data_IF_025253752429
#
_entry.id   IF_025253752429
#
_cell.length_a   1.000
_cell.length_b   1.000
_cell.length_c   1.000
_cell.angle_alpha   90.00
_cell.angle_beta   90.00
_cell.angle_gamma   90.00
#
_symmetry.space_group_name_H-M   'P 1'
#
loop_
_entity.id
_entity.type
_entity.pdbx_description
1 polymer ?
#
# COMPACT_ATOMS: atom_id res chain seq x y z
N UNK A 1 32.78 8.89 7.34
CA UNK A 1 31.38 8.95 7.87
C UNK A 1 30.66 9.05 6.14
N UNK A 2 30.14 8.00 6.19
CA UNK A 2 29.38 8.04 4.58
C UNK A 2 28.00 8.64 4.78
N UNK A 3 27.88 9.12 4.37
CA UNK A 3 26.31 10.33 4.00
C UNK A 3 25.53 9.22 4.43
N UNK A 4 24.53 8.54 5.04
CA UNK A 4 23.04 7.77 4.78
C UNK A 4 22.43 8.54 3.73
N UNK A 5 22.69 8.04 2.04
CA UNK A 5 22.46 8.21 0.89
C UNK A 5 20.59 8.40 1.35
N UNK A 6 19.69 9.37 1.45
CA UNK A 6 18.52 9.98 1.40
C UNK A 6 17.71 8.62 0.87
N UNK A 7 18.29 8.00 -0.53
CA UNK A 7 17.62 7.20 -1.35
C UNK A 7 17.31 5.70 -0.72
N UNK A 8 18.22 5.08 0.37
CA UNK A 8 18.13 4.12 1.08
C UNK A 8 17.18 4.26 2.22
N UNK A 9 16.65 5.41 2.84
CA UNK A 9 16.01 5.50 4.13
C UNK A 9 14.42 5.08 3.03
N UNK A 10 14.34 6.23 2.19
CA UNK A 10 13.03 6.79 1.14
C UNK A 10 12.57 4.93 0.61
N UNK A 11 13.48 4.50 0.63
CA UNK A 11 13.68 3.00 -0.43
C UNK A 11 12.73 1.81 1.27
N UNK A 12 13.28 2.35 2.21
CA UNK A 12 13.46 1.15 3.20
C UNK A 12 11.81 1.46 3.97
N UNK A 13 11.11 2.82 4.11
CA UNK A 13 10.31 3.34 4.93
C UNK A 13 9.38 3.04 3.25
N UNK A 14 9.04 3.13 1.74
CA UNK A 14 8.87 2.21 1.08
C UNK A 14 8.30 0.94 1.46
N UNK A 15 9.29 -0.05 1.52
CA UNK A 15 9.22 -1.43 1.73
C UNK A 15 8.23 -1.93 2.69
N UNK A 16 8.72 -1.15 4.23
CA UNK A 16 7.93 -1.68 5.16
C UNK A 16 6.87 -0.79 5.31
N UNK A 17 6.24 0.55 4.79
CA UNK A 17 5.00 0.81 4.58
C UNK A 17 4.31 -0.03 3.62
N UNK A 18 4.54 -0.90 2.28
CA UNK A 18 4.26 -2.07 1.70
C UNK A 18 4.14 -3.18 2.47
N UNK A 19 4.73 -3.86 2.92
CA UNK A 19 4.54 -4.65 3.26
C UNK A 19 3.66 -4.69 4.77
N UNK A 20 3.67 -3.62 5.86
CA UNK A 20 2.27 -3.60 6.41
C UNK A 20 1.29 -3.35 5.69
N UNK A 21 1.12 -2.64 4.53
CA UNK A 21 -0.35 -2.35 3.88
C UNK A 21 -0.40 -4.02 3.43
N UNK A 22 0.46 -4.75 2.91
CA UNK A 22 0.05 -6.14 2.45
C UNK A 22 -0.58 -6.90 3.70
N UNK A 23 -0.16 -6.83 4.98
CA UNK A 23 0.20 -7.52 6.38
C UNK A 23 -1.39 -7.23 6.69
N UNK A 24 -1.88 -5.79 6.41
CA UNK A 24 -3.08 -5.31 6.58
C UNK A 24 -4.24 -5.67 6.10
N UNK A 25 -4.27 -5.55 4.42
CA UNK A 25 -5.20 -6.20 3.28
C UNK A 25 -5.46 -7.68 3.43
N UNK A 26 -4.64 -8.28 4.01
CA UNK A 26 -4.51 -9.88 4.30
C UNK A 26 -5.81 -9.73 5.22
N UNK A 27 -5.47 -9.50 6.41
CA UNK A 27 -5.99 -9.33 7.60
C UNK A 27 -7.47 -8.77 7.71
N UNK A 28 -7.79 -7.42 7.05
CA UNK A 28 -9.04 -6.27 6.87
C UNK A 28 -9.77 -7.23 5.54
N UNK A 29 -9.20 -7.57 4.53
CA UNK A 29 -9.22 -7.71 3.10
C UNK A 29 -8.96 -6.53 2.06
N UNK A 30 -10.33 -6.31 0.73
CA UNK A 30 -9.91 -5.15 -0.20
C UNK A 30 -10.11 -4.43 0.63
N UNK A 31 -9.58 -3.09 -0.08
CA UNK A 31 -9.60 -1.54 0.51
C UNK A 31 -9.23 -1.14 -0.27
N UNK A 32 -9.70 0.39 0.00
CA UNK A 32 -9.45 1.69 -1.03
C UNK A 32 -8.46 2.87 -0.48
N UNK A 33 -7.59 3.50 -1.61
CA UNK A 33 -6.65 4.04 -1.02
C UNK A 33 -6.95 4.80 0.19
N UNK A 34 -8.29 5.45 0.56
CA UNK A 34 -8.18 6.22 1.71
C UNK A 34 -8.64 5.58 2.87
N UNK A 35 -9.12 4.00 3.16
CA UNK A 35 -9.29 3.46 4.06
C UNK A 35 -7.84 2.75 4.66
N UNK A 36 -6.63 2.75 3.33
CA UNK A 36 -5.59 2.51 4.09
C UNK A 36 -4.81 3.40 4.26
N UNK A 37 -5.14 4.80 4.27
CA UNK A 37 -4.35 5.76 4.66
C UNK A 37 -5.41 6.24 6.30
N UNK A 38 -6.25 6.28 6.42
CA UNK A 38 -7.51 5.78 7.56
C UNK A 38 -6.34 4.90 8.73
N UNK A 39 -6.04 3.78 7.94
CA UNK A 39 -5.71 2.79 9.04
C UNK A 39 -4.59 2.94 9.67
N UNK A 40 -3.37 3.33 8.67
CA UNK A 40 -2.33 3.86 8.83
C UNK A 40 -2.08 4.91 9.52
N UNK A 41 -3.45 5.74 10.08
CA UNK A 41 -3.24 6.92 11.02
C UNK A 41 -3.28 6.50 12.37
N UNK A 42 -4.48 5.50 12.30
CA UNK A 42 -4.96 4.79 13.59
C UNK A 42 -3.74 4.16 14.11
N UNK A 43 -2.94 3.26 13.69
CA UNK A 43 -2.13 2.76 13.95
C UNK A 43 -0.71 3.65 14.33
N UNK A 44 -0.78 5.51 14.12
CA UNK A 44 0.63 6.13 14.52
C UNK A 44 1.30 6.41 13.55
N UNK A 45 0.97 5.67 12.14
CA UNK A 45 2.11 5.73 10.78
C UNK A 45 1.89 7.03 10.30
N UNK A 46 2.96 7.60 9.68
CA UNK A 46 3.25 8.49 9.02
C UNK A 46 2.62 8.42 7.69
N UNK A 47 1.51 9.03 7.29
CA UNK A 47 1.01 8.81 6.07
C UNK A 47 1.79 9.78 4.80
N UNK A 48 2.58 9.25 4.12
CA UNK A 48 2.72 9.71 2.72
C UNK A 48 2.03 9.43 1.57
N UNK A 49 1.17 10.23 1.25
CA UNK A 49 0.55 9.86 0.37
C UNK A 49 1.33 9.17 -1.09
N UNK A 50 2.55 9.95 -1.05
CA UNK A 50 3.15 9.65 -2.41
C UNK A 50 3.97 8.22 -2.58
N UNK A 51 4.28 7.91 -0.97
CA UNK A 51 4.72 6.74 -1.08
C UNK A 51 4.23 5.47 -0.50
N UNK A 52 2.63 5.77 -0.31
CA UNK A 52 1.73 5.32 -0.25
C UNK A 52 1.28 4.48 -2.01
N UNK A 53 1.06 5.22 -2.73
CA UNK A 53 0.67 5.06 -4.33
C UNK A 53 1.64 4.71 -4.65
N UNK A 54 3.24 4.34 -4.18
CA UNK A 54 4.08 4.41 -4.82
C UNK A 54 4.83 2.45 -4.11
N UNK A 55 4.43 2.73 -2.61
CA UNK A 55 4.43 1.23 -2.47
C UNK A 55 2.86 0.65 -3.48
N UNK A 56 1.73 0.53 -3.32
CA UNK A 56 0.92 0.46 -4.37
C UNK A 56 0.94 0.04 -5.49
N UNK A 57 1.62 0.87 -6.62
CA UNK A 57 1.60 0.53 -7.79
C UNK A 57 3.39 -0.30 -7.47
N UNK A 58 4.26 -0.39 -7.21
CA UNK A 58 5.00 -0.98 -7.09
C UNK A 58 5.75 -2.71 -6.29
N UNK A 59 4.28 -2.74 -5.39
CA UNK A 59 4.37 -3.95 -5.16
C UNK A 59 3.88 -4.85 -5.91
N UNK A 60 4.69 -6.41 -5.93
CA UNK A 60 4.00 -7.31 -6.73
C UNK A 60 3.08 -8.46 -5.89
N UNK A 61 2.29 -7.82 -4.53
CA UNK A 61 1.57 -8.69 -4.13
C UNK A 61 0.89 -7.34 -3.66
N UNK A 62 0.09 -6.38 -4.24
CA UNK A 62 -1.15 -5.61 -3.94
C UNK A 62 -1.27 -5.61 -5.59
N UNK A 63 -2.64 -5.75 -5.22
CA UNK A 63 -3.19 -5.40 -7.07
C UNK A 63 -4.21 -4.29 -6.80
N UNK A 64 -4.54 -3.45 -7.93
CA UNK A 64 -5.62 -2.88 -8.44
C UNK A 64 -7.04 -3.85 -8.35
N UNK A 65 -7.82 -4.09 -7.90
CA UNK A 65 -8.98 -5.01 -8.29
C UNK A 65 -9.99 -4.40 -8.70
N UNK A 66 -10.10 -2.91 -8.88
CA UNK A 66 -11.37 -2.36 -9.00
C UNK A 66 -11.04 -0.81 -8.89
N UNK A 67 -11.97 -0.18 -8.74
CA UNK A 67 -12.42 1.42 -8.39
C UNK A 67 -13.90 1.83 -7.55
N UNK A 68 -13.97 1.79 -6.89
CA UNK A 68 -15.21 2.93 -6.05
C UNK A 68 -15.53 3.74 -5.67
N UNK A 69 -16.96 4.33 -5.70
CA UNK A 69 -17.38 5.90 -5.45
C UNK A 69 -16.89 6.27 -4.17
N UNK A 70 -15.85 7.10 -4.08
CA UNK A 70 -15.58 7.81 -2.90
C UNK A 70 -16.14 8.73 -2.41
N UNK A 71 -16.40 9.15 -1.42
CA UNK A 71 -16.73 10.99 -1.31
C UNK A 71 -16.29 12.04 -1.89
N UNK A 72 -15.18 12.31 -2.43
CA UNK A 72 -14.68 12.58 -3.23
C UNK A 72 -14.48 12.66 -5.06
N UNK A 73 -15.10 11.43 -5.20
CA UNK A 73 -14.78 10.86 -6.58
C UNK A 73 -14.37 9.58 -6.51
N UNK A 74 -14.23 8.83 -7.89
CA UNK A 74 -13.45 7.25 -7.70
C UNK A 74 -12.61 7.56 -7.41
N UNK A 75 -12.16 5.92 -6.57
CA UNK A 75 -11.03 6.08 -5.56
C UNK A 75 -10.91 4.36 -6.04
N UNK A 76 -9.40 3.80 -6.03
CA UNK A 76 -8.57 2.56 -6.23
C UNK A 76 -8.79 1.68 -5.05
N UNK A 77 -9.64 0.52 -5.76
CA UNK A 77 -9.55 -0.30 -4.88
C UNK A 77 -8.53 -1.63 -4.97
N UNK A 78 -7.79 -1.72 -3.53
CA UNK A 78 -7.01 -3.01 -3.78
C UNK A 78 -7.03 -3.94 -2.79
N UNK A 79 -6.46 -5.19 -3.59
CA UNK A 79 -6.55 -6.23 -3.08
C UNK A 79 -5.35 -6.98 -2.83
N UNK A 80 -4.94 -7.44 -1.48
CA UNK A 80 -3.81 -8.35 -1.52
C UNK A 80 -4.17 -9.61 -2.44
N UNK A 81 -3.00 -9.36 -3.55
CA UNK A 81 -3.39 -10.95 -4.26
C UNK A 81 -2.13 -11.47 -4.25
N UNK A 82 -1.73 -12.30 -3.81
CA UNK A 82 -0.99 -13.95 -4.07
C UNK A 82 -1.21 -14.36 -5.25
N UNK A 83 -0.60 -14.18 -6.92
CA UNK A 83 -0.86 -14.71 -7.79
C UNK A 83 -0.67 -16.09 -7.40
N UNK A 84 -1.81 -17.13 -6.79
CA UNK A 84 -2.25 -18.42 -6.98
C UNK A 84 -2.34 -18.35 -8.82
N UNK A 85 -0.95 -18.27 -9.43
CA UNK A 85 -0.99 -19.32 -10.53
C UNK A 85 -2.30 -20.21 -10.55
N UNK A 86 -3.00 -19.81 -11.26
CA UNK A 86 -3.95 -20.83 -11.75
C UNK A 86 -3.62 -21.44 -13.12
N UNK A 87 -2.54 -22.20 -12.79
CA UNK A 87 -1.62 -22.68 -13.44
C UNK A 87 -2.54 -24.37 -13.46
N UNK A 88 -3.64 -24.69 -13.97
CA UNK A 88 -4.63 -25.49 -15.08
C UNK A 88 -5.04 -24.92 -16.11
#
# INVERSE_FOLDING_TARGET
>A
MGRPSRWSDERKANREQAEWIVGWLRVNGPATTPQIIEALEVEGRAVRAHILQRALRKSPFVHRIGSEAGEKGTVSLWAWGVEEDDLV
#
